data_IF_641096154777
#
_entry.id   IF_641096154777
#
_cell.length_a   1.000
_cell.length_b   1.000
_cell.length_c   1.000
_cell.angle_alpha   90.00
_cell.angle_beta   90.00
_cell.angle_gamma   90.00
#
_symmetry.space_group_name_H-M   'P 1'
#
loop_
_entity.id
_entity.type
_entity.pdbx_description
1 polymer ?
#
# COMPACT_ATOMS: atom_id res chain seq x y z
N UNK A 1 -4.57 -7.74 13.95
CA UNK A 1 -4.11 -8.25 12.28
C UNK A 1 -3.31 -9.72 12.70
N UNK A 2 -3.55 -10.51 11.77
CA UNK A 2 -2.24 -11.82 12.57
C UNK A 2 -0.89 -11.93 11.56
N UNK A 3 -0.08 -12.23 12.63
CA UNK A 3 1.06 -12.22 12.53
C UNK A 3 1.84 -13.04 11.26
N UNK A 4 1.04 -14.13 11.16
CA UNK A 4 1.80 -15.53 10.18
C UNK A 4 0.46 -16.50 10.20
N UNK A 5 0.23 -17.28 8.10
CA UNK A 5 -0.19 -17.98 7.55
C UNK A 5 -1.47 -17.56 6.80
N UNK A 6 -2.06 -18.11 6.06
CA UNK A 6 -3.32 -18.41 5.30
C UNK A 6 -3.95 -19.68 5.27
N UNK A 7 -5.62 -19.48 5.09
CA UNK A 7 -6.23 -20.32 5.03
C UNK A 7 -6.61 -20.72 4.10
N UNK A 8 -6.72 -22.35 3.31
CA UNK A 8 -7.04 -23.20 2.55
C UNK A 8 -8.58 -24.05 2.51
N UNK A 9 -9.61 -23.23 2.18
CA UNK A 9 -10.84 -24.21 2.27
C UNK A 9 -11.26 -24.13 1.04
N UNK A 10 -12.15 -25.28 1.05
CA UNK A 10 -12.81 -26.55 -0.37
C UNK A 10 -13.15 -27.83 0.34
N UNK A 11 -13.29 -28.83 -0.36
CA UNK A 11 -13.78 -29.97 -0.22
C UNK A 11 -13.19 -30.85 0.62
N UNK A 12 -13.46 -32.52 1.05
CA UNK A 12 -12.85 -32.86 2.20
C UNK A 12 -11.43 -33.49 1.78
N UNK A 13 -12.07 -34.42 0.13
CA UNK A 13 -11.36 -34.85 -1.15
C UNK A 13 -10.09 -33.98 -1.24
N UNK A 14 -10.70 -32.19 -1.21
CA UNK A 14 -9.31 -31.15 -1.77
C UNK A 14 -8.39 -30.92 -0.14
N UNK A 15 -8.91 -30.91 0.79
CA UNK A 15 -8.21 -30.71 1.75
C UNK A 15 -7.51 -31.67 1.89
N UNK A 16 -7.90 -32.70 2.19
CA UNK A 16 -7.02 -34.38 2.49
C UNK A 16 -5.96 -34.38 1.24
N UNK A 17 -6.10 -33.60 -0.14
CA UNK A 17 -4.88 -33.74 -1.15
C UNK A 17 -3.98 -32.73 -0.38
N UNK A 18 -4.89 -31.16 -0.44
CA UNK A 18 -3.86 -30.32 0.12
C UNK A 18 -3.25 -30.42 1.40
N UNK A 19 -3.40 -30.94 2.65
CA UNK A 19 -2.68 -31.63 3.73
C UNK A 19 -1.27 -32.51 3.44
N UNK A 20 -1.49 -33.62 2.68
CA UNK A 20 -0.47 -34.25 2.01
C UNK A 20 0.74 -33.15 1.37
N UNK A 21 0.66 -32.40 0.46
CA UNK A 21 0.68 -31.52 -0.20
C UNK A 21 1.90 -30.81 0.75
N UNK A 22 0.95 -30.32 2.03
CA UNK A 22 1.44 -29.52 3.00
C UNK A 22 2.44 -29.81 3.83
N UNK A 23 2.52 -31.34 3.72
CA UNK A 23 3.54 -32.01 5.05
C UNK A 23 4.61 -32.51 4.06
N UNK A 24 4.57 -32.63 2.15
CA UNK A 24 5.80 -32.87 1.54
C UNK A 24 6.42 -31.52 2.00
N UNK A 25 5.90 -30.27 1.77
CA UNK A 25 6.38 -29.09 1.57
C UNK A 25 6.95 -28.49 2.68
N UNK A 26 7.27 -29.24 3.70
CA UNK A 26 7.66 -28.85 5.38
C UNK A 26 6.69 -27.87 5.94
N UNK A 27 5.73 -27.73 5.58
CA UNK A 27 4.28 -27.13 6.23
C UNK A 27 3.78 -27.62 7.25
N UNK A 28 4.08 -28.63 7.51
CA UNK A 28 3.47 -29.27 9.13
C UNK A 28 4.19 -29.23 10.29
N UNK A 29 3.72 -27.96 10.51
CA UNK A 29 3.93 -27.16 11.89
C UNK A 29 3.16 -28.35 13.37
N UNK A 30 4.19 -27.94 14.38
CA UNK A 30 3.74 -28.09 15.50
C UNK A 30 3.62 -27.33 16.81
N UNK A 31 2.63 -27.21 17.85
CA UNK A 31 2.46 -26.64 18.51
C UNK A 31 1.63 -24.88 17.66
N UNK A 32 1.30 -24.70 16.83
CA UNK A 32 0.77 -24.29 16.03
C UNK A 32 -0.47 -23.10 16.69
N UNK A 33 -1.05 -23.56 17.34
CA UNK A 33 -2.19 -22.66 18.25
C UNK A 33 -1.81 -21.45 18.69
N UNK A 34 -0.57 -21.01 19.03
CA UNK A 34 -0.13 -19.95 19.14
C UNK A 34 -0.09 -18.84 18.20
N UNK A 35 -0.07 -19.67 17.04
CA UNK A 35 -0.04 -18.72 15.84
C UNK A 35 -1.34 -18.48 15.01
N UNK A 36 -2.20 -19.70 15.22
CA UNK A 36 -3.68 -19.40 14.69
C UNK A 36 -4.42 -19.01 15.87
N UNK A 37 -4.19 -18.85 17.12
CA UNK A 37 -4.86 -17.92 17.96
C UNK A 37 -5.16 -16.21 17.22
N UNK A 38 -4.04 -15.49 16.77
CA UNK A 38 -4.72 -14.24 16.24
C UNK A 38 -5.09 -14.37 15.30
N UNK A 39 -4.74 -15.52 14.61
CA UNK A 39 -5.65 -16.07 13.02
C UNK A 39 -7.45 -16.06 13.58
N UNK A 40 -7.89 -16.40 14.46
CA UNK A 40 -9.37 -16.13 15.08
C UNK A 40 -10.05 -15.04 15.48
N UNK A 41 -9.38 -14.37 15.68
CA UNK A 41 -9.58 -12.61 15.75
C UNK A 41 -9.41 -11.83 14.32
N UNK A 42 -8.88 -12.49 13.59
CA UNK A 42 -8.63 -11.80 12.27
C UNK A 42 -9.96 -12.22 12.05
N UNK A 43 -10.29 -13.24 11.65
CA UNK A 43 -11.52 -13.80 10.96
C UNK A 43 -12.79 -13.91 11.65
N UNK A 44 -12.50 -12.89 12.88
CA UNK A 44 -14.11 -12.64 13.58
C UNK A 44 -14.69 -11.53 12.74
N UNK A 45 -15.83 -11.75 12.94
CA UNK A 45 -16.84 -10.79 12.78
C UNK A 45 -17.05 -9.65 13.82
N UNK A 46 -17.46 -8.74 13.55
CA UNK A 46 -17.72 -7.41 14.26
C UNK A 46 -17.16 -6.61 15.23
N UNK A 47 -16.99 -5.97 15.67
CA UNK A 47 -16.14 -4.92 16.73
C UNK A 47 -14.72 -5.72 17.55
N UNK A 48 -14.68 -6.96 17.59
CA UNK A 48 -13.93 -8.09 18.40
C UNK A 48 -12.98 -8.47 17.17
N UNK A 49 -13.52 -8.03 15.91
CA UNK A 49 -12.79 -8.84 14.67
C UNK A 49 -11.60 -8.08 13.82
N UNK A 50 -11.45 -8.38 12.50
CA UNK A 50 -10.44 -7.08 11.80
C UNK A 50 -11.11 -6.94 10.46
N UNK A 51 -12.46 -8.19 10.24
CA UNK A 51 -12.73 -7.60 9.00
C UNK A 51 -13.98 -5.95 8.39
N UNK A 52 -14.75 -5.88 9.63
CA UNK A 52 -14.95 -4.61 9.38
C UNK A 52 -14.39 -3.54 9.25
N UNK A 53 -12.92 -3.49 10.14
CA UNK A 53 -12.41 -2.57 10.04
C UNK A 53 -11.52 -2.23 8.48
N UNK A 54 -11.85 -3.53 8.08
CA UNK A 54 -11.15 -2.71 6.46
C UNK A 54 -11.84 -2.03 5.59
N UNK A 55 -12.58 -1.65 5.79
CA UNK A 55 -13.49 -0.25 5.17
C UNK A 55 -12.78 1.04 6.26
N UNK A 56 -12.12 1.27 7.18
CA UNK A 56 -10.86 1.95 7.47
C UNK A 56 -9.94 2.32 6.27
N UNK A 57 -9.53 0.99 6.39
CA UNK A 57 -8.11 0.86 5.22
C UNK A 57 -8.40 1.41 3.97
N UNK A 58 -9.36 1.24 3.40
CA UNK A 58 -10.36 1.56 2.02
C UNK A 58 -10.56 3.25 2.16
N UNK A 59 -10.91 3.90 3.64
CA UNK A 59 -11.06 5.15 3.37
C UNK A 59 -10.08 5.90 3.77
N UNK A 60 -9.23 5.44 4.33
CA UNK A 60 -7.53 5.94 4.49
C UNK A 60 -6.73 5.99 3.05
N UNK A 61 -7.06 5.13 2.47
CA UNK A 61 -7.02 4.68 0.96
C UNK A 61 -7.25 5.82 -0.28
N UNK A 62 -8.65 5.88 -0.02
CA UNK A 62 -9.17 7.06 -0.69
C UNK A 62 -8.78 8.56 -0.73
N UNK A 63 -8.74 8.85 0.90
CA UNK A 63 -8.41 9.97 1.14
C UNK A 63 -6.75 10.64 0.65
N UNK A 64 -5.90 9.29 0.80
CA UNK A 64 -4.58 9.30 0.12
C UNK A 64 -4.83 9.33 -1.09
N UNK A 65 -5.75 8.67 -2.25
CA UNK A 65 -5.73 9.51 -3.52
C UNK A 65 -5.86 10.72 -3.83
N UNK A 66 -6.68 11.36 -3.06
CA UNK A 66 -7.68 12.81 -3.47
C UNK A 66 -6.73 13.28 -3.23
N UNK A 67 -5.53 13.52 -2.16
CA UNK A 67 -4.75 14.42 -1.86
C UNK A 67 -3.61 14.43 -3.04
N UNK A 68 -3.31 13.04 -3.26
CA UNK A 68 -2.04 12.43 -4.28
C UNK A 68 -2.67 12.95 -5.36
N UNK A 69 -3.37 13.00 -6.25
CA UNK A 69 -4.05 13.60 -7.44
C UNK A 69 -4.11 14.76 -7.94
N UNK A 70 -3.98 15.45 -6.92
CA UNK A 70 -3.84 17.20 -6.96
C UNK A 70 -2.52 17.31 -6.58
N UNK A 71 -1.42 16.60 -6.35
CA UNK A 71 -0.39 17.35 -6.70
C UNK A 71 1.24 17.30 -8.18
N UNK A 72 1.29 18.19 -7.94
CA UNK A 72 2.39 18.26 -9.95
C UNK A 72 3.21 17.05 -9.58
N UNK A 73 2.91 16.79 -10.76
CA UNK A 73 4.38 15.09 -11.21
C UNK A 73 3.33 13.60 -10.54
N UNK A 74 2.35 13.84 -10.00
CA UNK A 74 1.73 12.46 -9.94
C UNK A 74 1.04 12.82 -11.47
N UNK A 75 1.19 11.33 -11.69
CA UNK A 75 0.01 10.88 -13.15
C UNK A 75 -0.52 10.01 -13.05
N UNK A 76 -1.06 9.11 -13.66
CA UNK A 76 -1.78 8.33 -14.30
C UNK A 76 -2.35 7.18 -12.64
N UNK A 77 -3.14 8.32 -12.05
CA UNK A 77 -4.00 8.36 -10.75
C UNK A 77 -5.43 8.23 -11.13
N UNK A 78 -6.12 7.21 -11.27
CA UNK A 78 -7.58 6.80 -11.30
C UNK A 78 -7.98 6.87 -10.05
N UNK A 79 -9.27 7.53 -9.41
CA UNK A 79 -10.00 7.75 -8.26
C UNK A 79 -10.90 6.80 -8.03
N UNK A 80 -11.56 6.12 -9.40
CA UNK A 80 -12.21 4.99 -9.56
C UNK A 80 -12.14 4.08 -9.31
N UNK A 81 -10.67 3.66 -9.36
CA UNK A 81 -10.11 2.56 -9.25
C UNK A 81 -9.50 2.26 -7.58
N UNK A 82 -9.77 3.34 -6.77
CA UNK A 82 -9.41 2.98 -5.49
C UNK A 82 -10.58 2.68 -4.83
N UNK A 83 -10.46 1.25 -4.56
CA UNK A 83 -11.69 0.93 -3.98
C UNK A 83 -11.88 -0.25 -2.99
N UNK A 84 -10.34 -0.60 -2.71
CA UNK A 84 -9.65 -1.00 -1.80
C UNK A 84 -8.75 -0.51 -0.91
N UNK A 85 -8.08 -0.87 -0.42
CA UNK A 85 -6.67 -0.64 0.74
C UNK A 85 -4.89 -0.27 -0.41
N UNK A 86 -5.45 -0.09 -1.66
CA UNK A 86 -4.64 0.26 -2.89
C UNK A 86 -4.46 1.22 -3.60
N UNK A 87 -3.84 2.05 -3.88
CA UNK A 87 -2.90 3.04 -4.52
C UNK A 87 -2.09 2.95 -5.58
N UNK A 88 -2.35 3.38 -6.65
CA UNK A 88 -1.50 2.93 -7.78
C UNK A 88 -1.53 4.06 -9.04
N UNK A 89 0.09 4.55 -8.70
CA UNK A 89 0.28 6.11 -9.79
C UNK A 89 1.57 5.73 -10.08
N UNK A 90 2.06 7.20 -10.84
CA UNK A 90 3.13 7.63 -11.54
C UNK A 90 4.06 8.54 -11.05
N UNK A 91 4.85 8.52 -11.42
CA UNK A 91 5.34 9.60 -11.07
C UNK A 91 6.24 10.96 -12.26
N UNK A 92 5.81 11.67 -12.58
CA UNK A 92 6.68 12.33 -13.96
C UNK A 92 8.03 13.02 -13.51
N UNK A 93 8.92 12.99 -14.64
CA UNK A 93 10.06 13.69 -14.77
C UNK A 93 9.77 15.25 -14.81
N UNK A 94 10.42 16.08 -13.98
CA UNK A 94 9.82 17.47 -13.51
C UNK A 94 11.04 18.18 -15.32
N UNK A 95 10.10 18.70 -16.32
CA UNK A 95 10.78 19.60 -17.19
C UNK A 95 11.87 20.67 -16.24
N UNK A 96 12.74 20.26 -17.17
CA UNK A 96 14.07 21.26 -16.71
C UNK A 96 14.60 21.13 -15.80
N UNK A 97 14.06 19.69 -14.75
CA UNK A 97 14.44 19.43 -13.46
C UNK A 97 15.59 18.61 -13.23
N UNK A 98 16.52 17.93 -12.60
CA UNK A 98 17.37 17.64 -12.30
C UNK A 98 17.64 15.97 -12.75
N UNK A 99 16.20 15.54 -13.28
CA UNK A 99 16.28 14.29 -13.93
C UNK A 99 14.90 14.42 -14.82
N UNK A 100 15.44 15.54 -15.69
CA UNK A 100 15.03 15.78 -17.25
C UNK A 100 15.58 14.58 -18.19
N UNK A 101 15.05 13.99 -18.76
CA UNK A 101 15.29 13.76 -20.35
C UNK A 101 15.52 11.97 -19.32
N UNK A 102 15.53 11.81 -18.49
CA UNK A 102 16.11 10.25 -17.42
C UNK A 102 15.00 9.44 -18.14
N UNK A 103 15.62 8.32 -17.87
CA UNK A 103 14.70 7.10 -17.99
C UNK A 103 13.72 6.99 -16.50
N UNK A 104 12.63 6.67 -17.14
CA UNK A 104 11.55 7.14 -16.02
C UNK A 104 11.77 6.39 -14.52
N UNK A 105 12.38 4.96 -14.45
CA UNK A 105 12.78 4.05 -13.44
C UNK A 105 13.97 5.58 -12.37
N UNK A 106 14.42 6.15 -13.33
CA UNK A 106 15.58 6.79 -12.39
C UNK A 106 14.43 7.80 -11.63
N UNK A 107 13.44 8.16 -12.09
CA UNK A 107 12.65 9.37 -11.22
C UNK A 107 11.88 8.47 -10.24
N UNK A 108 11.31 7.42 -10.83
CA UNK A 108 10.51 6.81 -9.66
C UNK A 108 11.48 6.03 -8.72
N UNK A 109 13.00 5.42 -8.75
CA UNK A 109 13.52 5.36 -8.17
C UNK A 109 13.78 6.37 -6.98
N UNK A 110 14.25 7.43 -7.58
CA UNK A 110 14.80 9.18 -6.75
C UNK A 110 13.59 9.72 -5.89
N UNK A 111 12.21 9.28 -6.30
CA UNK A 111 11.05 9.99 -5.67
C UNK A 111 10.99 8.67 -4.11
N UNK A 112 11.16 7.44 -5.14
CA UNK A 112 11.15 6.21 -3.45
C UNK A 112 12.06 6.61 -2.36
N UNK A 113 13.26 6.62 -2.66
CA UNK A 113 14.58 7.09 -1.74
C UNK A 113 14.07 8.58 -1.30
N UNK A 114 13.64 9.41 -1.67
CA UNK A 114 13.45 10.78 -1.42
C UNK A 114 12.19 10.15 -0.32
N UNK A 115 11.20 9.85 -0.65
CA UNK A 115 10.05 9.37 0.39
C UNK A 115 10.53 8.55 1.79
N UNK A 116 11.27 7.34 1.98
CA UNK A 116 11.95 6.91 2.32
C UNK A 116 13.03 7.96 3.41
N UNK A 117 13.64 8.63 3.15
CA UNK A 117 13.89 9.92 3.89
C UNK A 117 13.26 10.35 4.69
N UNK A 118 12.31 10.72 4.21
CA UNK A 118 10.82 11.50 5.10
C UNK A 118 10.54 10.14 6.27
N UNK A 119 10.44 9.10 6.23
CA UNK A 119 10.13 7.99 7.07
C UNK A 119 8.79 7.11 6.62
N UNK A 120 8.85 7.77 4.80
CA UNK A 120 7.24 7.28 4.33
C UNK A 120 7.55 5.84 3.33
N UNK A 121 7.71 4.40 3.53
CA UNK A 121 7.75 3.45 2.43
C UNK A 121 6.68 3.70 1.77
N UNK A 122 6.96 3.11 0.63
CA UNK A 122 6.36 2.83 -0.99
C UNK A 122 6.93 2.15 -1.74
N UNK A 123 6.10 0.87 -2.71
CA UNK A 123 6.80 -0.17 -3.25
C UNK A 123 6.83 0.99 -4.92
N UNK A 124 8.00 0.02 -5.16
CA UNK A 124 7.69 -0.01 -7.22
C UNK A 124 7.06 -1.22 -7.81
N UNK A 125 6.53 -0.82 -8.50
CA UNK A 125 5.07 -2.08 -8.81
C UNK A 125 5.63 -2.02 -10.76
N UNK A 126 5.18 -3.06 -11.54
CA UNK A 126 4.96 -3.63 -12.66
C UNK A 126 4.81 -1.63 -13.60
N UNK A 127 5.22 -2.19 -14.70
CA UNK A 127 4.91 -0.67 -15.42
C UNK A 127 4.95 0.33 -15.05
N UNK A 128 6.02 0.64 -14.41
CA UNK A 128 6.69 2.58 -13.98
C UNK A 128 5.85 2.70 -12.80
N UNK A 129 4.68 2.01 -12.25
CA UNK A 129 3.91 2.32 -10.64
C UNK A 129 4.62 2.13 -9.73
N UNK A 130 3.67 3.27 -9.21
CA UNK A 130 3.99 3.15 -7.95
C UNK A 130 2.73 2.26 -6.74
N UNK A 131 3.03 1.82 -5.58
CA UNK A 131 1.50 1.27 -4.90
C UNK A 131 2.17 1.51 -3.67
N UNK A 132 1.10 1.98 -2.89
CA UNK A 132 0.86 3.10 -1.65
C UNK A 132 -0.31 1.75 -1.30
N UNK A 133 -0.23 1.62 0.00
CA UNK A 133 -0.73 0.60 1.22
C UNK A 133 -1.35 0.75 2.05
N UNK A 134 -2.63 1.03 2.39
CA UNK A 134 -2.65 1.24 3.84
C UNK A 134 -2.96 0.27 4.91
N UNK A 135 -3.01 -0.20 6.08
CA UNK A 135 -3.41 -1.17 6.68
C UNK A 135 -3.76 -0.83 8.42
N UNK A 136 -3.92 -1.69 8.97
CA UNK A 136 -3.92 -1.02 10.17
C UNK A 136 -3.54 -0.53 11.35
N UNK A 137 -1.95 -0.49 10.55
CA UNK A 137 -0.93 0.97 11.59
C UNK A 137 -1.56 1.85 10.82
N UNK A 138 -1.66 2.20 9.72
CA UNK A 138 -2.13 3.51 9.36
C UNK A 138 -3.21 3.97 9.14
N UNK A 139 -3.09 5.45 9.99
CA UNK A 139 -4.41 5.92 10.20
C UNK A 139 -4.24 7.03 9.44
N UNK A 140 -5.92 7.63 10.10
CA UNK A 140 -6.68 9.22 8.91
C UNK A 140 -4.83 9.95 9.36
N UNK A 141 -4.59 10.43 10.44
CA UNK A 141 -3.44 11.18 10.87
C UNK A 141 -2.18 11.24 10.31
N UNK A 142 -1.58 10.04 9.83
CA UNK A 142 -0.86 9.03 9.17
C UNK A 142 -0.80 9.75 7.79
N UNK A 143 -2.11 9.53 6.77
CA UNK A 143 -2.24 10.42 5.86
C UNK A 143 -1.92 11.44 5.25
N UNK A 144 -2.03 12.53 6.36
CA UNK A 144 -1.60 13.88 5.66
C UNK A 144 -0.17 14.20 5.95
N UNK A 145 0.55 13.27 6.79
CA UNK A 145 2.31 13.09 6.80
C UNK A 145 2.58 12.50 5.74
N UNK A 146 2.08 11.34 4.74
CA UNK A 146 2.03 11.31 3.88
C UNK A 146 2.19 12.01 2.69
N UNK A 147 1.29 12.47 2.54
CA UNK A 147 0.62 13.93 1.77
C UNK A 147 2.16 14.76 1.92
N UNK A 148 2.06 15.60 3.11
CA UNK A 148 3.21 16.30 3.19
C UNK A 148 4.42 15.68 2.98
N UNK A 149 5.37 14.51 2.91
CA UNK A 149 6.33 13.84 3.07
C UNK A 149 6.32 14.03 1.05
N UNK A 150 5.38 13.59 0.32
CA UNK A 150 4.80 13.06 -0.92
C UNK A 150 5.46 14.63 -1.80
N UNK A 151 4.76 15.43 -1.13
CA UNK A 151 4.97 17.12 -1.72
C UNK A 151 6.82 17.63 -1.78
N UNK A 152 7.08 17.33 -0.65
CA UNK A 152 8.84 17.48 -0.57
C UNK A 152 9.38 16.83 -1.53
N UNK A 153 9.10 15.44 -1.56
CA UNK A 153 9.34 14.53 -2.13
C UNK A 153 9.62 15.19 -3.89
N UNK A 154 8.18 15.07 -4.06
CA UNK A 154 8.40 15.65 -5.57
C UNK A 154 8.82 17.37 -5.43
N UNK A 155 8.68 17.93 -4.91
CA UNK A 155 9.61 19.15 -4.95
C UNK A 155 11.01 19.00 -4.93
N UNK A 156 11.80 17.86 -4.15
CA UNK A 156 13.14 17.67 -4.63
C UNK A 156 13.61 17.02 -6.20
N UNK A 157 12.06 16.71 -6.53
CA UNK A 157 12.74 16.43 -7.57
C UNK A 157 12.91 17.28 -9.22
N UNK A 158 11.81 18.63 -8.43
CA UNK A 158 12.03 19.68 -9.43
C UNK A 158 10.67 19.94 -9.67
N UNK A 159 9.55 19.38 -8.93
CA UNK A 159 8.24 19.73 -9.72
C UNK A 159 7.77 20.43 -8.50
N UNK A 160 7.18 22.53 -8.98
CA UNK A 160 6.96 23.02 -7.78
C UNK A 160 5.72 22.64 -7.54
N UNK A 161 5.10 23.03 -6.52
CA UNK A 161 3.95 23.29 -5.59
C UNK A 161 3.00 24.71 -6.14
N UNK A 162 1.83 24.26 -6.37
CA UNK A 162 1.09 25.07 -7.00
C UNK A 162 0.52 25.66 -5.50
N UNK A 163 0.63 26.68 -5.50
CA UNK A 163 -0.57 27.39 -4.40
C UNK A 163 -1.67 26.60 -4.21
N UNK A 164 -2.32 25.68 -3.27
CA UNK A 164 -3.08 24.96 -2.72
C UNK A 164 -4.13 26.31 -2.42
N UNK A 165 -5.40 26.28 -3.34
CA UNK A 165 -6.21 27.51 -2.73
C UNK A 165 -6.79 26.74 -1.70
N UNK A 166 -6.74 28.04 -0.53
CA UNK A 166 -7.46 28.25 0.75
C UNK A 166 -9.02 28.26 0.57
N UNK A 167 -9.78 27.17 0.31
CA UNK A 167 -11.20 27.44 0.21
C UNK A 167 -11.95 26.79 1.58
#
# INVERSE_FOLDING_TARGET
ACPVGSVVVGSREFIWRARRARKLLGGGMRQVGVLAAPGLIALRDGPAGMIERLAEDHANARTLAEGLVEMPGIIDLDLSRVRTNFVFFRVAAAPGGALDGRPAQATRAAFLDALLGEGVAMVAYPHGQIRAVTHYGIEERHIERVLRATGRALESLGHRSSPVPVG
#
